data_IF_428830225939
#
_entry.id   IF_428830225939
#
_cell.length_a   1.000
_cell.length_b   1.000
_cell.length_c   1.000
_cell.angle_alpha   90.00
_cell.angle_beta   90.00
_cell.angle_gamma   90.00
#
_symmetry.space_group_name_H-M   'P 1'
#
loop_
_entity.id
_entity.type
_entity.pdbx_description
1 polymer ?
#
# COMPACT_ATOMS: atom_id res chain seq x y z
N UNK A 1 15.89 -22.89 -6.42
CA UNK A 1 17.06 -22.19 -6.27
C UNK A 1 17.13 -21.09 -7.41
N UNK A 2 16.65 -20.28 -7.35
CA UNK A 2 16.92 -19.11 -8.56
C UNK A 2 17.15 -17.75 -7.85
N UNK A 3 18.23 -18.02 -7.66
CA UNK A 3 19.34 -16.15 -7.51
C UNK A 3 19.58 -15.33 -8.89
N UNK A 4 18.19 -15.02 -9.42
CA UNK A 4 18.62 -14.00 -10.40
C UNK A 4 18.05 -12.23 -9.98
N UNK A 5 17.24 -12.42 -8.41
CA UNK A 5 17.29 -11.36 -7.81
C UNK A 5 18.38 -10.08 -7.26
N UNK A 6 19.69 -10.05 -7.96
CA UNK A 6 20.23 -8.71 -7.57
C UNK A 6 20.66 -8.49 -9.08
N UNK A 7 20.33 -7.77 -9.96
CA UNK A 7 19.90 -7.19 -11.22
C UNK A 7 21.28 -6.02 -10.49
N UNK A 8 22.52 -6.07 -11.11
CA UNK A 8 23.26 -4.75 -10.80
C UNK A 8 22.86 -3.71 -10.70
N UNK A 9 23.22 -2.81 -9.52
CA UNK A 9 22.46 -1.62 -9.14
C UNK A 9 22.94 -0.58 -9.91
N UNK A 10 24.05 -0.86 -10.53
CA UNK A 10 24.57 0.09 -11.47
C UNK A 10 24.10 -0.12 -13.45
N UNK A 11 23.75 -1.86 -13.24
CA UNK A 11 22.72 -1.93 -14.98
C UNK A 11 21.55 -1.36 -14.56
N UNK A 12 20.63 -1.46 -13.49
CA UNK A 12 19.15 -0.98 -13.25
C UNK A 12 19.54 0.77 -13.27
N UNK A 13 20.69 1.34 -12.78
CA UNK A 13 21.00 2.68 -13.34
C UNK A 13 20.67 3.21 -14.49
N UNK A 14 21.68 2.51 -15.04
CA UNK A 14 21.77 2.46 -16.44
C UNK A 14 20.78 2.19 -17.23
N UNK A 15 20.08 1.59 -17.06
CA UNK A 15 18.75 0.91 -17.78
C UNK A 15 17.56 2.47 -17.79
N UNK A 16 17.44 2.90 -16.58
CA UNK A 16 16.74 3.84 -16.42
C UNK A 16 16.87 5.65 -16.76
N UNK A 17 18.55 5.90 -16.69
CA UNK A 17 18.97 6.52 -17.92
C UNK A 17 18.73 6.24 -19.56
N UNK A 18 19.22 5.28 -19.90
CA UNK A 18 18.32 5.14 -21.81
C UNK A 18 17.17 5.31 -21.92
N UNK A 19 16.19 4.87 -20.84
CA UNK A 19 15.14 5.00 -20.94
C UNK A 19 14.51 6.59 -21.07
N UNK A 20 15.18 6.86 -19.70
CA UNK A 20 14.71 8.81 -20.42
C UNK A 20 15.51 9.69 -21.47
N UNK A 21 16.50 8.91 -21.31
CA UNK A 21 17.20 9.49 -23.26
C UNK A 21 16.15 9.46 -24.81
N UNK A 22 15.45 7.58 -24.33
CA UNK A 22 14.79 7.58 -25.44
C UNK A 22 13.25 8.34 -25.28
N UNK A 23 12.88 8.77 -24.19
CA UNK A 23 11.25 9.16 -24.12
C UNK A 23 11.64 10.91 -24.99
N UNK A 24 12.79 11.04 -24.55
CA UNK A 24 13.73 12.62 -24.15
C UNK A 24 13.65 12.92 -26.05
N UNK A 25 14.30 11.25 -26.67
CA UNK A 25 14.40 11.35 -28.37
C UNK A 25 12.97 11.20 -28.87
N UNK A 26 11.96 10.40 -28.66
CA UNK A 26 10.57 10.08 -29.35
C UNK A 26 10.15 11.62 -29.13
N UNK A 27 10.15 12.73 -28.09
CA UNK A 27 9.62 13.75 -28.19
C UNK A 27 10.07 15.04 -29.00
N UNK A 28 11.14 14.98 -29.69
CA UNK A 28 11.70 16.13 -29.83
C UNK A 28 11.62 15.79 -31.36
N UNK A 29 11.79 17.06 -31.80
CA UNK A 29 11.94 17.11 -33.52
C UNK A 29 12.78 16.14 -34.41
N UNK A 30 12.77 16.31 -35.73
CA UNK A 30 14.26 15.56 -35.77
C UNK A 30 15.63 16.52 -35.95
N UNK A 31 15.44 18.13 -35.55
CA UNK A 31 17.26 18.59 -35.77
C UNK A 31 17.18 18.69 -34.29
N UNK A 32 16.47 18.32 -33.07
CA UNK A 32 16.26 18.02 -31.98
C UNK A 32 16.57 16.61 -31.87
N UNK A 33 16.32 15.31 -32.55
CA UNK A 33 16.99 14.11 -32.22
C UNK A 33 18.72 14.56 -32.68
N UNK A 34 19.03 14.74 -33.79
CA UNK A 34 20.20 14.94 -34.46
C UNK A 34 21.12 15.46 -32.83
N UNK A 35 20.81 16.63 -32.60
CA UNK A 35 21.53 17.49 -31.78
C UNK A 35 21.54 16.33 -30.60
N UNK A 36 20.17 15.45 -29.84
CA UNK A 36 20.59 14.95 -28.85
C UNK A 36 21.60 13.63 -29.17
N UNK A 37 21.77 13.03 -30.20
CA UNK A 37 22.60 12.09 -30.25
C UNK A 37 23.98 12.08 -30.64
N UNK A 38 24.18 13.59 -31.28
CA UNK A 38 25.80 14.33 -31.12
C UNK A 38 26.08 14.35 -29.61
N UNK A 39 25.13 14.72 -28.65
CA UNK A 39 25.46 15.52 -27.15
C UNK A 39 25.87 14.35 -26.71
N UNK A 40 25.11 13.41 -26.70
CA UNK A 40 25.40 11.60 -26.36
C UNK A 40 26.37 10.85 -26.99
N UNK A 41 26.69 11.02 -27.75
CA UNK A 41 27.75 10.15 -28.88
C UNK A 41 27.75 8.86 -29.60
N UNK A 42 25.76 9.15 -29.63
CA UNK A 42 25.16 7.85 -29.61
C UNK A 42 24.80 7.91 -31.40
N UNK A 43 24.43 6.85 -31.99
CA UNK A 43 24.26 6.42 -33.34
C UNK A 43 22.39 6.16 -33.26
N UNK A 44 21.74 5.89 -34.18
CA UNK A 44 20.62 5.87 -34.38
C UNK A 44 19.92 4.65 -34.06
N UNK A 45 21.16 3.24 -34.64
CA UNK A 45 21.46 2.09 -33.88
C UNK A 45 20.76 1.93 -32.49
N UNK A 46 21.68 2.17 -31.60
CA UNK A 46 22.06 2.46 -30.47
C UNK A 46 20.28 2.11 -29.62
N UNK A 47 19.60 3.48 -29.97
CA UNK A 47 18.22 4.22 -29.75
C UNK A 47 17.01 3.05 -30.52
N UNK A 48 17.56 2.77 -32.20
CA UNK A 48 16.71 1.58 -32.22
C UNK A 48 16.73 -0.20 -31.61
N UNK A 49 18.42 -0.21 -30.79
CA UNK A 49 18.28 -1.56 -29.83
C UNK A 49 17.57 -1.39 -28.67
N UNK A 50 18.05 -0.12 -28.18
CA UNK A 50 17.20 -0.30 -26.81
C UNK A 50 15.37 -0.24 -27.13
N UNK A 51 14.81 0.88 -27.79
CA UNK A 51 13.39 0.73 -28.54
C UNK A 51 12.95 -0.95 -28.50
N UNK A 52 13.78 -2.00 -29.30
CA UNK A 52 13.55 -3.25 -29.77
C UNK A 52 13.51 -4.11 -28.33
N UNK A 53 14.29 -3.48 -27.37
CA UNK A 53 14.61 -4.32 -25.92
C UNK A 53 13.11 -4.30 -25.04
N UNK A 54 13.19 -2.79 -24.97
CA UNK A 54 12.11 -2.31 -24.36
C UNK A 54 10.55 -3.23 -25.21
N UNK A 55 10.22 -3.39 -26.36
CA UNK A 55 9.30 -3.97 -27.00
C UNK A 55 9.22 -5.52 -26.36
N UNK A 56 10.28 -5.76 -26.56
CA UNK A 56 10.82 -7.37 -26.17
C UNK A 56 10.49 -7.76 -24.64
N UNK A 57 10.68 -6.86 -24.06
CA UNK A 57 10.69 -7.18 -22.51
C UNK A 57 9.25 -6.96 -22.21
N UNK A 58 8.63 -5.60 -22.74
CA UNK A 58 7.02 -5.70 -22.72
C UNK A 58 6.24 -6.61 -23.17
N UNK A 59 6.37 -7.40 -24.22
CA UNK A 59 5.78 -8.50 -24.93
C UNK A 59 6.25 -9.50 -23.60
N UNK A 60 7.50 -9.90 -23.27
CA UNK A 60 7.60 -10.94 -22.43
C UNK A 60 6.71 -10.62 -20.71
N UNK A 61 6.62 -9.34 -20.73
CA UNK A 61 5.95 -9.36 -19.81
C UNK A 61 4.49 -9.29 -20.05
N UNK A 62 4.26 -9.20 -20.71
CA UNK A 62 2.48 -9.15 -21.14
C UNK A 62 2.47 -10.40 -22.04
N UNK A 63 2.69 -11.13 -22.22
CA UNK A 63 2.69 -12.88 -22.58
C UNK A 63 3.21 -14.09 -21.35
N UNK A 64 3.54 -13.35 -20.37
CA UNK A 64 3.64 -13.58 -18.89
C UNK A 64 2.66 -13.06 -17.99
N UNK A 65 1.43 -12.81 -18.49
CA UNK A 65 -0.17 -12.33 -17.26
C UNK A 65 -0.28 -13.91 -16.93
N UNK A 66 0.74 -14.15 -15.88
CA UNK A 66 0.10 -15.42 -15.06
C UNK A 66 -1.31 -15.03 -14.91
N UNK A 67 -2.02 -15.60 -15.59
CA UNK A 67 -3.20 -16.45 -15.38
C UNK A 67 -3.95 -15.47 -13.85
N UNK A 68 -4.62 -14.43 -13.68
CA UNK A 68 -5.11 -14.34 -12.29
C UNK A 68 -5.59 -15.42 -11.85
N UNK A 69 -5.36 -15.70 -10.81
CA UNK A 69 -5.71 -16.43 -10.10
C UNK A 69 -6.99 -15.92 -9.32
N UNK A 70 -8.17 -16.18 -9.43
CA UNK A 70 -9.04 -15.94 -8.49
C UNK A 70 -9.10 -16.12 -7.40
N UNK A 71 -8.61 -17.26 -6.87
CA UNK A 71 -8.51 -17.74 -5.84
C UNK A 71 -7.57 -16.56 -5.17
N UNK A 72 -8.22 -16.43 -3.72
CA UNK A 72 -7.51 -15.44 -2.80
C UNK A 72 -6.02 -16.44 -2.22
N UNK A 73 -5.30 -15.40 -1.78
CA UNK A 73 -4.47 -16.45 -1.39
C UNK A 73 -4.97 -16.92 -0.04
N UNK A 74 -4.13 -18.03 0.46
CA UNK A 74 -4.21 -18.33 1.94
C UNK A 74 -4.52 -17.24 2.69
N UNK A 75 -2.84 -16.76 2.49
CA UNK A 75 -2.56 -15.38 3.31
C UNK A 75 -3.72 -14.69 3.73
N UNK A 76 -4.55 -14.23 2.60
CA UNK A 76 -5.77 -13.07 2.26
C UNK A 76 -7.11 -13.54 3.23
N UNK A 77 -7.30 -14.81 3.03
CA UNK A 77 -8.12 -15.62 4.06
C UNK A 77 -8.12 -15.50 5.12
N UNK A 78 -6.79 -15.31 5.67
CA UNK A 78 -6.71 -15.78 6.99
C UNK A 78 -6.44 -14.27 7.35
N UNK A 79 -5.98 -13.24 6.73
CA UNK A 79 -6.10 -12.05 7.30
C UNK A 79 -7.87 -11.17 7.70
N UNK A 80 -8.52 -12.14 6.61
CA UNK A 80 -10.57 -11.74 6.48
C UNK A 80 -10.37 -12.07 7.76
N UNK A 81 -10.53 -13.65 8.01
CA UNK A 81 -10.87 -14.01 9.39
C UNK A 81 -10.30 -13.29 10.30
N UNK A 82 -8.81 -13.17 10.75
CA UNK A 82 -8.26 -12.40 12.00
C UNK A 82 -8.88 -11.11 12.00
N UNK A 83 -9.70 -10.63 10.89
CA UNK A 83 -10.63 -9.12 10.96
C UNK A 83 -11.15 -9.13 11.70
N UNK A 84 -12.41 -10.28 11.27
CA UNK A 84 -13.24 -10.62 11.40
C UNK A 84 -13.22 -10.95 12.97
N UNK A 85 -12.76 -11.70 13.75
CA UNK A 85 -12.24 -12.35 15.24
C UNK A 85 -11.79 -11.08 15.61
N UNK A 86 -11.06 -9.75 15.22
CA UNK A 86 -11.07 -8.64 16.14
C UNK A 86 -12.08 -8.02 16.37
N UNK A 87 -12.99 -7.53 15.44
CA UNK A 87 -13.90 -6.84 15.09
C UNK A 87 -14.96 -7.31 16.25
N UNK A 88 -15.21 -8.44 16.24
CA UNK A 88 -16.01 -9.11 17.39
C UNK A 88 -15.87 -8.78 18.83
N UNK A 89 -13.96 -8.92 19.27
CA UNK A 89 -13.60 -8.95 20.42
C UNK A 89 -13.60 -6.80 20.42
N UNK A 90 -13.51 -6.92 19.61
CA UNK A 90 -13.79 -4.76 19.73
C UNK A 90 -15.43 -4.69 20.13
N UNK A 91 -15.92 -5.04 19.50
CA UNK A 91 -17.75 -5.12 19.76
C UNK A 91 -18.17 -5.63 21.56
N UNK A 92 -17.71 -6.57 21.92
CA UNK A 92 -17.83 -7.06 22.95
C UNK A 92 -17.19 -6.03 24.06
N UNK A 93 -15.58 -6.14 23.88
CA UNK A 93 -15.14 -4.96 24.64
C UNK A 93 -15.59 -3.45 24.85
N UNK A 94 -16.48 -3.25 23.85
CA UNK A 94 -16.99 -1.86 23.77
C UNK A 94 -18.66 -1.57 24.46
N UNK A 95 -19.15 -2.76 24.56
CA UNK A 95 -20.25 -3.32 25.57
C UNK A 95 -20.12 -3.51 26.90
N UNK A 96 -19.19 -4.11 26.89
CA UNK A 96 -18.33 -4.77 28.48
C UNK A 96 -18.63 -2.75 28.99
N UNK A 97 -17.26 -1.95 28.60
CA UNK A 97 -17.21 -0.72 29.26
C UNK A 97 -18.43 -0.10 29.13
N UNK A 98 -19.46 -0.16 28.10
CA UNK A 98 -20.20 0.75 28.46
C UNK A 98 -21.36 0.33 29.26
N UNK A 99 -21.38 -1.62 29.95
CA UNK A 99 -22.14 -1.80 31.27
C UNK A 99 -21.22 -1.15 32.43
N UNK A 100 -19.93 -0.90 32.50
CA UNK A 100 -18.67 -0.65 33.40
C UNK A 100 -19.69 0.55 33.65
N UNK A 101 -19.64 1.72 32.76
CA UNK A 101 -19.48 2.79 32.88
C UNK A 101 -21.68 3.33 33.63
N UNK A 102 -22.35 2.36 33.48
CA UNK A 102 -23.56 2.99 33.86
C UNK A 102 -23.56 2.09 35.39
N UNK A 103 -23.35 1.35 35.10
CA UNK A 103 -22.42 0.47 36.75
C UNK A 103 -22.40 1.35 37.81
N UNK A 104 -21.38 2.19 37.09
CA UNK A 104 -20.89 3.08 37.87
C UNK A 104 -21.49 4.81 38.33
N UNK A 105 -22.01 4.83 37.20
CA UNK A 105 -23.50 6.06 37.39
C UNK A 105 -24.04 5.79 38.29
N UNK A 106 -25.08 4.67 38.17
CA UNK A 106 -26.17 4.09 38.93
C UNK A 106 -25.60 4.10 40.32
N UNK A 107 -24.21 3.78 40.52
CA UNK A 107 -23.92 3.43 42.09
C UNK A 107 -23.73 4.79 42.80
N UNK A 108 -22.98 5.68 41.75
CA UNK A 108 -22.90 7.20 42.67
C UNK A 108 -24.64 8.03 42.38
N UNK A 109 -25.15 7.76 41.48
CA UNK A 109 -26.98 8.52 41.72
C UNK A 109 -27.76 7.83 43.10
N UNK A 110 -27.24 6.47 43.20
CA UNK A 110 -27.75 5.77 44.40
C UNK A 110 -27.26 6.18 45.54
N UNK A 111 -26.03 6.45 45.76
CA UNK A 111 -25.11 7.13 46.86
C UNK A 111 -25.51 8.71 47.32
N UNK A 112 -25.91 9.31 46.26
CA UNK A 112 -26.64 10.97 45.87
C UNK A 112 -27.78 10.65 47.32
N UNK A 113 -28.52 10.00 46.27
CA UNK A 113 -30.13 10.02 47.01
C UNK A 113 -30.17 9.65 48.64
N UNK A 114 -29.17 8.11 48.69
CA UNK A 114 -28.69 8.41 50.34
C UNK A 114 -28.57 9.32 51.59
N UNK A 115 -27.43 10.25 50.31
CA UNK A 115 -27.26 11.31 51.40
C UNK A 115 -27.85 12.24 51.74
N UNK A 116 -28.71 12.50 50.93
CA UNK A 116 -29.87 13.38 50.72
C UNK A 116 -30.52 13.15 51.59
N UNK A 117 -31.15 11.53 51.73
CA UNK A 117 -32.30 11.21 52.49
C UNK A 117 -31.55 11.28 54.38
N UNK A 118 -30.19 11.12 54.20
CA UNK A 118 -29.92 10.94 55.86
C UNK A 118 -29.43 12.79 56.01
N UNK A 119 -29.47 13.64 55.15
CA UNK A 119 -29.71 15.58 55.49
C UNK A 119 -30.88 15.54 55.85
N UNK A 120 -31.78 15.30 55.05
CA UNK A 120 -33.35 15.30 55.36
C UNK A 120 -33.75 15.10 57.00
N UNK A 121 -32.96 13.97 57.29
CA UNK A 121 -33.48 13.31 58.57
C UNK A 121 -32.74 13.76 59.75
N UNK A 122 -31.85 14.57 59.83
CA UNK A 122 -30.82 15.46 60.37
C UNK A 122 -31.40 16.80 61.10
N UNK A 123 -32.77 16.87 59.80
CA UNK A 123 -33.19 18.30 60.06
C UNK A 123 -34.46 18.80 60.64
N UNK A 124 -34.81 17.18 61.04
CA UNK A 124 -35.68 17.63 62.20
C UNK A 124 -35.19 16.83 63.59
#
# INVERSE_FOLDING_TARGET
MNQSHLLNPLIVILQKKNFSLLENYLKADDQGKAKLLRKYGLYDSDIKRWRDQVKNASLEVLGKRKQRSDKKSEDQIEIERLQQELQEQEKTTAKLSTLLVLQKNFRYAKKERLNLNIEEKKSY
#
